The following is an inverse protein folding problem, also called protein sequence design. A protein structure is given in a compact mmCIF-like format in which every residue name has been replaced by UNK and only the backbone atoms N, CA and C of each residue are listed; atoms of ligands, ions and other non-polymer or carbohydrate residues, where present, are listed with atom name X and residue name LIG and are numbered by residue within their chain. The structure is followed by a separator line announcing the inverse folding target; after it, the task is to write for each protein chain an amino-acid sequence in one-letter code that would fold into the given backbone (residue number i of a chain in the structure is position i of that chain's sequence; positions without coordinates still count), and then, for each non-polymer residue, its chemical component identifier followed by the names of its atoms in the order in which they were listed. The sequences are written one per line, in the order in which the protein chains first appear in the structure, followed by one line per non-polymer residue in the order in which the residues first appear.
data_IF_715328654783
#
_entry.id   IF_715328654783
#
_cell.length_a   1.000
_cell.length_b   1.000
_cell.length_c   1.000
_cell.angle_alpha   90.00
_cell.angle_beta   90.00
_cell.angle_gamma   90.00
#
_symmetry.space_group_name_H-M   'P 1'
#
loop_
_entity.id
_entity.type
_entity.pdbx_description
1 polymer ?
#
# COMPACT_ATOMS: atom_id res chain seq x y z
N UNK A 1 -14.12 -32.57 -4.57
CA UNK A 1 -12.44 -31.95 -5.30
C UNK A 1 -11.40 -31.41 -4.03
N UNK A 2 -10.55 -32.02 -3.86
CA UNK A 2 -9.71 -31.15 -3.09
C UNK A 2 -9.63 -29.93 -3.57
N UNK A 3 -9.81 -28.93 -2.88
CA UNK A 3 -9.55 -27.57 -3.51
C UNK A 3 -7.90 -27.45 -3.69
N UNK A 4 -7.45 -27.24 -4.79
CA UNK A 4 -5.93 -26.85 -4.57
C UNK A 4 -5.40 -25.70 -3.73
N UNK A 5 -4.64 -26.11 -2.90
CA UNK A 5 -4.61 -24.70 -1.52
C UNK A 5 -2.91 -24.01 -2.00
N UNK A 6 -3.12 -23.19 -1.94
CA UNK A 6 -1.89 -22.05 -2.49
C UNK A 6 -0.75 -22.04 -1.12
N UNK A 7 0.17 -22.72 -1.25
CA UNK A 7 1.55 -22.96 0.08
C UNK A 7 2.42 -21.68 -0.02
N UNK A 8 2.08 -21.09 1.19
CA UNK A 8 2.72 -19.81 1.26
C UNK A 8 4.20 -19.97 2.24
N UNK A 9 4.93 -18.75 1.74
CA UNK A 9 6.12 -18.66 2.56
C UNK A 9 5.95 -17.46 2.47
N UNK A 10 6.50 -16.67 4.02
CA UNK A 10 6.78 -15.68 4.56
C UNK A 10 8.24 -15.40 4.82
N UNK A 11 8.85 -14.38 4.20
CA UNK A 11 10.29 -13.02 4.36
C UNK A 11 9.99 -12.52 5.86
N UNK A 12 10.56 -12.73 6.36
CA UNK A 12 10.91 -11.77 7.69
C UNK A 12 9.74 -11.56 9.10
N UNK A 13 10.03 -11.37 9.98
CA UNK A 13 9.46 -11.80 11.54
C UNK A 13 9.00 -10.43 11.68
N UNK A 14 8.22 -9.37 11.18
CA UNK A 14 8.30 -8.34 11.86
C UNK A 14 6.62 -8.42 11.90
N UNK A 15 6.10 -7.29 13.00
CA UNK A 15 4.43 -7.28 13.37
C UNK A 15 3.47 -7.74 12.33
N UNK A 16 3.91 -7.29 10.89
CA UNK A 16 2.98 -7.18 9.75
C UNK A 16 2.83 -8.71 9.38
N UNK A 17 4.03 -9.55 9.68
CA UNK A 17 4.47 -10.96 8.99
C UNK A 17 3.40 -11.68 10.26
N UNK A 18 3.29 -11.25 10.79
CA UNK A 18 2.17 -11.80 12.10
C UNK A 18 0.53 -11.90 11.72
N UNK A 19 0.59 -10.59 11.61
CA UNK A 19 -1.16 -10.39 10.95
C UNK A 19 -1.30 -11.19 9.29
N UNK A 20 -0.26 -11.18 9.00
CA UNK A 20 -0.14 -12.08 7.57
C UNK A 20 -0.11 -13.55 7.61
N UNK A 21 0.27 -14.17 8.61
CA UNK A 21 0.24 -15.50 9.05
C UNK A 21 -1.40 -15.71 9.68
N UNK A 22 -2.14 -14.68 10.12
CA UNK A 22 -3.15 -15.07 10.59
C UNK A 22 -3.95 -15.00 9.28
N UNK A 23 -3.80 -14.00 8.32
CA UNK A 23 -4.86 -13.69 7.18
C UNK A 23 -4.67 -15.00 6.38
N UNK A 24 -3.37 -15.78 6.07
CA UNK A 24 -3.46 -17.07 5.48
C UNK A 24 -3.75 -18.03 5.98
N UNK A 25 -3.89 -18.09 7.35
CA UNK A 25 -4.57 -19.04 7.90
C UNK A 25 -6.31 -19.24 8.29
N UNK A 26 -6.86 -18.01 8.12
CA UNK A 26 -7.71 -17.49 8.20
C UNK A 26 -8.56 -18.00 6.42
N UNK A 27 -7.25 -18.07 5.38
CA UNK A 27 -8.30 -18.53 4.22
C UNK A 27 -8.44 -19.34 3.90
N UNK A 28 -9.41 -19.79 3.59
CA UNK A 28 -9.71 -21.33 2.66
C UNK A 28 -9.12 -22.08 1.76
N UNK A 29 -8.51 -20.67 0.85
CA UNK A 29 -7.53 -21.36 -0.58
C UNK A 29 -6.34 -20.72 -0.46
N UNK A 30 -5.76 -20.87 1.34
CA UNK A 30 -4.42 -20.78 1.52
C UNK A 30 -3.67 -21.81 2.48
N UNK A 31 -2.33 -22.16 2.83
CA UNK A 31 -2.10 -22.77 3.68
C UNK A 31 -0.75 -22.32 3.57
N UNK A 32 0.04 -21.95 5.07
CA UNK A 32 1.00 -21.34 5.39
C UNK A 32 2.00 -22.38 5.70
N UNK A 33 2.99 -22.63 5.30
CA UNK A 33 4.01 -23.72 5.37
C UNK A 33 5.36 -23.20 5.80
N UNK A 34 5.91 -22.32 5.45
CA UNK A 34 6.88 -21.72 5.64
C UNK A 34 7.69 -20.24 5.89
N UNK A 35 8.41 -20.05 6.66
CA UNK A 35 8.67 -18.70 7.59
C UNK A 35 10.49 -18.22 7.31
N UNK A 36 10.66 -17.64 6.50
CA UNK A 36 12.26 -17.27 6.76
C UNK A 36 12.34 -16.24 7.35
N UNK A 37 13.76 -15.75 7.93
CA UNK A 37 14.73 -15.20 8.50
C UNK A 37 15.67 -15.07 8.85
N UNK A 38 16.84 -14.09 9.22
CA UNK A 38 17.93 -14.01 9.24
C UNK A 38 18.46 -14.56 10.70
N UNK A 39 17.91 -14.95 10.93
CA UNK A 39 18.28 -15.49 13.02
C UNK A 39 17.18 -17.39 12.70
N UNK A 40 17.93 -18.28 12.96
CA UNK A 40 17.01 -19.44 13.33
C UNK A 40 16.29 -19.64 14.50
N UNK A 41 16.41 -19.09 15.49
CA UNK A 41 16.08 -18.31 16.85
C UNK A 41 14.83 -18.34 16.26
N UNK A 42 14.85 -16.73 15.75
CA UNK A 42 13.54 -15.99 15.57
C UNK A 42 12.85 -16.81 14.06
N UNK A 43 13.21 -17.41 12.85
CA UNK A 43 12.18 -18.09 12.46
C UNK A 43 11.66 -18.97 13.15
N UNK A 44 12.38 -20.19 14.28
CA UNK A 44 11.78 -21.06 14.83
C UNK A 44 10.21 -20.66 16.13
N UNK A 45 10.63 -19.75 16.59
CA UNK A 45 10.27 -19.01 17.52
C UNK A 45 8.62 -18.24 16.24
N UNK A 46 8.62 -18.04 15.65
CA UNK A 46 7.87 -17.36 14.57
C UNK A 46 6.76 -18.78 14.52
N UNK A 47 7.71 -19.89 13.71
CA UNK A 47 6.93 -21.05 12.96
C UNK A 47 5.94 -21.64 14.49
N UNK A 48 6.45 -21.81 15.17
CA UNK A 48 6.38 -22.20 16.91
C UNK A 48 4.80 -21.54 17.22
N UNK A 49 5.07 -20.14 17.03
CA UNK A 49 3.88 -19.50 17.35
C UNK A 49 2.83 -19.81 16.42
N UNK A 50 3.23 -19.46 15.25
CA UNK A 50 1.76 -19.98 14.29
C UNK A 50 1.61 -21.15 13.69
N UNK A 51 2.06 -22.47 14.11
CA UNK A 51 2.37 -23.79 14.04
C UNK A 51 3.15 -23.76 12.51
N UNK A 52 3.76 -23.34 12.25
CA UNK A 52 4.11 -23.37 10.94
C UNK A 52 5.28 -24.40 10.51
N UNK A 53 5.53 -25.95 9.64
CA UNK A 53 5.92 -26.65 9.63
C UNK A 53 7.29 -26.44 9.02
N UNK A 54 7.73 -25.23 8.46
CA UNK A 54 8.93 -25.50 7.67
C UNK A 54 9.47 -23.84 8.56
N UNK A 55 10.91 -23.87 8.67
CA UNK A 55 11.30 -22.80 9.08
C UNK A 55 12.63 -22.68 8.79
N UNK A 56 13.01 -21.58 7.77
CA UNK A 56 14.61 -20.84 7.67
C UNK A 56 15.18 -20.11 8.24
N UNK A 57 17.09 -20.13 7.93
CA UNK A 57 17.55 -18.81 8.86
C UNK A 57 18.21 -18.09 7.40
N UNK A 58 18.09 -18.51 6.57
CA UNK A 58 17.53 -17.05 5.55
C UNK A 58 16.65 -17.21 4.26
N UNK A 59 16.70 -16.44 3.70
CA UNK A 59 15.67 -16.62 2.54
C UNK A 59 15.58 -16.76 1.14
N UNK A 60 17.00 -16.95 0.60
CA UNK A 60 17.37 -17.89 -0.50
C UNK A 60 16.86 -19.36 -0.69
N UNK A 61 17.00 -19.91 1.17
CA UNK A 61 16.65 -21.76 1.04
C UNK A 61 15.16 -21.67 1.20
N UNK A 62 14.50 -20.75 1.50
CA UNK A 62 12.94 -20.74 1.47
C UNK A 62 12.21 -20.46 0.28
N UNK A 63 12.98 -19.62 -0.59
CA UNK A 63 12.60 -19.40 -2.02
C UNK A 63 12.71 -20.56 -3.11
N UNK A 64 13.67 -21.53 -2.32
CA UNK A 64 13.84 -22.73 -3.18
C UNK A 64 13.30 -23.45 -3.11
N UNK A 65 12.61 -23.68 -2.23
CA UNK A 65 11.83 -24.85 -1.45
C UNK A 65 10.48 -24.97 -2.59
N UNK A 66 10.52 -25.96 -3.57
CA UNK A 66 9.86 -26.35 -4.25
C UNK A 66 8.09 -26.69 -3.68
N UNK A 67 7.92 -26.52 -2.55
CA UNK A 67 6.50 -27.30 -2.04
C UNK A 67 6.03 -25.76 -1.32
N UNK A 68 6.70 -24.90 -1.88
CA UNK A 68 6.08 -23.28 -1.56
C UNK A 68 5.81 -22.72 -3.34
N UNK A 69 4.45 -22.44 -3.13
CA UNK A 69 3.77 -21.50 -4.93
C UNK A 69 3.65 -20.00 -4.52
N UNK A 70 3.63 -19.54 -3.40
CA UNK A 70 3.50 -18.36 -3.05
C UNK A 70 4.76 -17.88 -1.60
N UNK A 71 4.87 -16.30 -1.85
CA UNK A 71 5.77 -15.40 -0.70
C UNK A 71 5.52 -14.21 -1.03
N UNK A 72 5.06 -14.01 0.50
CA UNK A 72 4.38 -12.66 1.03
C UNK A 72 6.27 -12.15 1.37
N UNK A 73 6.79 -11.11 0.72
CA UNK A 73 7.90 -10.34 1.12
C UNK A 73 7.35 -9.16 1.94
N UNK A 74 7.73 -9.30 3.50
CA UNK A 74 7.22 -8.85 4.79
C UNK A 74 8.83 -7.94 5.41
N UNK A 75 9.38 -7.50 4.45
CA UNK A 75 10.62 -6.57 4.72
C UNK A 75 11.02 -5.70 4.60
N UNK A 76 12.17 -4.77 5.07
CA UNK A 76 11.73 -3.27 5.01
C UNK A 76 12.48 -2.54 3.58
N UNK A 77 11.28 -1.68 3.14
CA UNK A 77 11.07 -1.18 2.03
C UNK A 77 11.95 -1.45 1.03
N UNK A 78 13.61 -0.83 1.10
CA UNK A 78 14.36 -1.08 1.03
C UNK A 78 14.86 -2.31 -0.08
N UNK A 79 14.46 -3.48 1.22
CA UNK A 79 14.76 -4.47 0.14
C UNK A 79 13.51 -5.64 -0.85
N UNK A 80 12.49 -4.68 -0.80
CA UNK A 80 11.31 -5.12 -1.91
C UNK A 80 11.66 -5.61 -3.18
N UNK A 81 12.92 -4.46 -4.00
CA UNK A 81 13.12 -4.34 -5.80
C UNK A 81 14.27 -5.95 -5.29
N UNK A 82 14.92 -5.89 -4.19
CA UNK A 82 16.00 -6.92 -4.56
C UNK A 82 15.49 -8.75 -3.79
N UNK A 83 14.34 -8.54 -3.33
CA UNK A 83 13.55 -10.05 -3.44
C UNK A 83 12.28 -10.40 -3.95
N UNK A 84 11.93 -9.35 -4.54
CA UNK A 84 10.72 -9.53 -5.58
C UNK A 84 11.70 -9.74 -6.76
N UNK A 85 12.64 -9.56 -7.14
CA UNK A 85 13.59 -10.18 -8.19
C UNK A 85 13.84 -11.66 -8.02
N UNK A 86 14.30 -11.70 -7.06
CA UNK A 86 14.79 -13.36 -6.50
C UNK A 86 13.69 -14.44 -6.68
N UNK A 87 12.84 -13.36 -5.92
CA UNK A 87 11.67 -14.55 -5.68
C UNK A 87 10.90 -14.85 -7.51
N UNK A 88 10.65 -14.07 -8.15
CA UNK A 88 10.46 -13.88 -9.37
C UNK A 88 11.29 -15.10 -10.44
N UNK A 89 12.66 -14.91 -10.04
CA UNK A 89 14.03 -15.93 -11.15
C UNK A 89 13.35 -17.36 -10.40
N UNK A 90 13.46 -17.46 -9.16
CA UNK A 90 12.66 -18.81 -8.24
C UNK A 90 11.32 -19.52 -8.53
N UNK A 91 10.69 -18.60 -9.66
CA UNK A 91 9.32 -19.04 -10.30
C UNK A 91 8.08 -18.71 -9.36
N UNK A 92 8.45 -18.06 -8.36
CA UNK A 92 7.47 -18.15 -6.79
C UNK A 92 6.73 -16.72 -7.01
N UNK A 93 4.97 -17.13 -7.17
CA UNK A 93 4.23 -16.11 -7.12
C UNK A 93 4.06 -15.09 -5.84
N UNK A 94 3.80 -13.64 -5.95
CA UNK A 94 4.64 -12.72 -4.98
C UNK A 94 3.44 -11.64 -4.23
N UNK A 95 3.65 -11.63 -3.05
CA UNK A 95 2.72 -10.99 -2.57
C UNK A 95 3.87 -9.39 -1.45
N UNK A 96 3.72 -8.75 -2.17
CA UNK A 96 4.54 -7.85 -1.45
C UNK A 96 5.01 -6.31 -1.04
N UNK A 97 4.84 -6.33 0.24
CA UNK A 97 5.20 -5.41 1.54
C UNK A 97 4.70 -3.77 0.51
N UNK A 98 3.87 -3.23 1.16
CA UNK A 98 3.77 -1.45 0.38
C UNK A 98 5.01 -0.47 1.05
N UNK A 99 5.22 0.27 0.60
CA UNK A 99 5.38 0.80 -0.75
C UNK A 99 6.28 -0.60 -1.80
N UNK A 100 5.72 -0.77 -2.81
CA UNK A 100 6.33 -1.85 -3.60
C UNK A 100 7.54 -1.62 -3.53
N UNK A 101 7.83 -0.21 -4.39
CA UNK A 101 9.39 -0.08 -4.81
C UNK A 101 9.53 0.52 -4.21
N UNK A 102 10.98 1.50 -3.76
CA UNK A 102 10.98 2.81 -3.51
C UNK A 102 11.32 3.93 -4.40
N UNK A 103 10.99 3.54 -5.63
CA UNK A 103 11.23 4.68 -6.36
C UNK A 103 11.29 4.46 -7.89
N UNK A 104 11.01 5.17 -9.03
CA UNK A 104 11.06 4.98 -10.34
C UNK A 104 11.84 4.09 -11.24
N UNK A 105 12.50 3.69 -11.09
CA UNK A 105 13.97 3.05 -11.61
C UNK A 105 13.80 1.37 -11.29
N UNK A 106 13.43 1.67 -9.34
CA UNK A 106 12.97 0.07 -9.24
C UNK A 106 11.92 -0.28 -9.49
N UNK A 107 10.86 0.23 -10.11
CA UNK A 107 9.68 -0.60 -10.64
C UNK A 107 9.95 -0.76 -12.01
N UNK A 108 10.76 0.05 -12.62
CA UNK A 108 11.16 -0.54 -13.98
C UNK A 108 11.90 -1.56 -14.22
N UNK A 109 13.31 -1.70 -13.19
CA UNK A 109 13.12 -3.65 -13.15
C UNK A 109 13.11 -4.32 -12.95
N UNK A 110 12.38 -4.26 -11.63
CA UNK A 110 11.18 -4.86 -11.53
C UNK A 110 10.24 -5.85 -12.65
N UNK A 111 9.42 -4.97 -13.06
CA UNK A 111 8.46 -4.87 -14.11
C UNK A 111 9.17 -5.47 -15.07
N UNK A 112 10.22 -5.32 -15.77
CA UNK A 112 11.06 -6.25 -16.89
C UNK A 112 11.59 -7.70 -16.10
N UNK A 113 11.56 -7.79 -15.23
CA UNK A 113 11.63 -8.71 -14.74
C UNK A 113 10.54 -9.68 -14.64
N UNK A 114 9.77 -9.71 -14.31
CA UNK A 114 8.29 -10.65 -14.05
C UNK A 114 7.57 -10.13 -15.28
N UNK A 115 7.54 -9.69 -16.31
CA UNK A 115 7.53 -9.32 -17.65
C UNK A 115 7.86 -10.91 -18.46
N UNK A 116 8.80 -11.09 -17.81
CA UNK A 116 9.50 -12.67 -18.67
C UNK A 116 9.53 -13.73 -17.90
N UNK A 117 8.56 -13.91 -16.75
CA UNK A 117 7.79 -15.02 -15.94
C UNK A 117 6.56 -15.36 -16.01
N UNK A 118 6.05 -16.42 -15.71
CA UNK A 118 4.88 -16.15 -15.48
C UNK A 118 3.75 -16.98 -14.10
N UNK A 119 4.71 -15.83 -13.20
CA UNK A 119 4.09 -15.76 -11.94
C UNK A 119 3.16 -14.62 -11.57
N UNK A 120 2.54 -14.49 -10.90
CA UNK A 120 1.40 -13.49 -10.30
C UNK A 120 2.52 -12.23 -9.46
N UNK A 121 1.94 -11.35 -9.33
CA UNK A 121 2.76 -10.40 -8.74
C UNK A 121 2.20 -9.14 -8.05
N UNK A 122 1.62 -8.79 -6.89
CA UNK A 122 0.87 -8.03 -6.38
C UNK A 122 1.61 -7.14 -5.25
N UNK A 123 1.07 -5.81 -5.71
CA UNK A 123 1.34 -5.23 -4.19
C UNK A 123 0.64 -5.18 -3.55
N UNK A 124 1.12 -5.14 -1.45
CA UNK A 124 0.43 -5.32 -0.54
C UNK A 124 -0.86 -4.13 -0.18
N UNK A 125 -1.42 -3.50 -0.83
CA UNK A 125 -2.37 -2.67 -0.52
C UNK A 125 -3.74 -3.37 0.10
N UNK A 126 -3.74 -4.17 0.90
CA UNK A 126 -4.80 -4.72 1.71
C UNK A 126 -6.40 -4.26 1.79
N UNK A 127 -6.68 -2.62 1.69
CA UNK A 127 -7.79 -2.18 1.54
C UNK A 127 -8.38 -2.24 0.45
N UNK A 128 -8.32 -2.45 -0.69
CA UNK A 128 -8.69 -2.57 -1.79
C UNK A 128 -9.06 -3.93 -2.42
N UNK A 129 -9.03 -4.75 -1.46
CA UNK A 129 -10.41 -6.34 -1.46
C UNK A 129 -11.09 -5.84 -0.42
N UNK A 130 -11.01 -5.16 0.23
CA UNK A 130 -12.67 -5.34 1.23
C UNK A 130 -13.72 -4.55 0.80
N UNK A 131 -14.82 -5.19 1.03
CA UNK A 131 -16.20 -4.54 0.74
C UNK A 131 -16.14 -3.35 0.77
N UNK A 132 -15.96 -2.54 1.99
CA UNK A 132 -15.90 -1.11 1.97
C UNK A 132 -15.22 -0.38 0.71
N UNK A 133 -14.43 -0.57 0.37
CA UNK A 133 -13.80 0.16 -0.72
C UNK A 133 -14.46 -0.46 -2.00
N UNK A 134 -15.21 -1.43 -2.23
CA UNK A 134 -16.31 -1.64 -3.21
C UNK A 134 -17.04 -1.44 -3.01
N UNK A 135 -17.70 -0.95 -2.05
CA UNK A 135 -19.06 0.03 -2.19
C UNK A 135 -18.84 1.43 -2.27
N UNK A 136 -17.69 1.53 -1.65
CA UNK A 136 -16.86 3.01 -2.01
C UNK A 136 -16.97 3.70 -3.63
N UNK A 137 -16.31 2.58 -4.40
CA UNK A 137 -16.34 2.77 -5.44
C UNK A 137 -17.42 2.27 -6.58
N UNK A 138 -18.63 1.62 -5.94
CA UNK A 138 -19.83 1.65 -6.46
C UNK A 138 -20.71 2.89 -6.67
N UNK A 139 -20.55 3.75 -5.12
CA UNK A 139 -20.90 4.75 -4.77
C UNK A 139 -20.37 5.94 -6.36
N UNK A 140 -19.12 5.98 -5.83
CA UNK A 140 -18.54 7.14 -7.09
C UNK A 140 -19.09 6.54 -8.66
N UNK A 141 -19.04 5.80 -9.00
CA UNK A 141 -19.70 5.18 -10.07
C UNK A 141 -20.83 5.38 -10.42
N UNK A 142 -21.92 5.41 -9.59
CA UNK A 142 -23.76 5.40 -9.41
C UNK A 142 -23.74 7.21 -9.83
N UNK A 143 -23.08 7.92 -10.09
CA UNK A 143 -23.32 9.62 -10.21
C UNK A 143 -24.33 10.05 -8.72
N UNK A 144 -24.11 9.19 -7.91
CA UNK A 144 -25.18 10.07 -6.77
C UNK A 144 -24.96 11.25 -6.19
N UNK A 145 -23.58 11.18 -6.45
CA UNK A 145 -23.13 12.81 -5.92
C UNK A 145 -22.13 13.70 -7.03
N UNK A 146 -22.28 13.36 -8.56
CA UNK A 146 -22.26 13.68 -9.51
C UNK A 146 -20.80 13.75 -10.02
N UNK A 147 -20.73 14.39 -10.91
CA UNK A 147 -19.16 14.60 -11.68
C UNK A 147 -17.82 15.01 -10.57
N UNK A 148 -17.35 14.42 -9.96
CA UNK A 148 -16.23 14.57 -9.03
C UNK A 148 -15.84 16.26 -9.67
N UNK A 149 -15.12 16.53 -8.50
CA UNK A 149 -14.51 17.70 -8.49
C UNK A 149 -13.44 17.93 -7.32
N UNK A 150 -13.64 16.79 -6.67
CA UNK A 150 -12.19 16.95 -5.29
C UNK A 150 -12.18 15.78 -4.43
N UNK A 151 -11.28 15.59 -4.25
CA UNK A 151 -10.85 14.58 -3.12
C UNK A 151 -9.97 14.88 -2.59
N UNK A 152 -10.27 14.99 -0.96
CA UNK A 152 -9.81 15.50 0.21
C UNK A 152 -9.16 14.10 1.21
N UNK A 153 -8.10 13.94 1.56
CA UNK A 153 -7.62 12.73 2.11
C UNK A 153 -6.27 13.24 3.22
N UNK A 154 -6.16 12.73 4.55
CA UNK A 154 -5.43 12.58 5.37
C UNK A 154 -5.04 11.72 5.99
N UNK A 155 -3.90 11.40 6.59
CA UNK A 155 -3.07 9.63 7.08
C UNK A 155 -2.12 9.94 7.86
N UNK A 156 -2.30 9.91 9.04
CA UNK A 156 -1.23 9.73 9.92
C UNK A 156 -1.51 9.01 11.07
N UNK A 157 0.08 8.92 11.68
CA UNK A 157 0.35 8.20 12.43
C UNK A 157 1.88 8.28 13.32
N UNK A 158 1.62 8.00 14.48
CA UNK A 158 2.72 8.57 15.19
C UNK A 158 3.71 6.88 15.19
N UNK A 159 4.27 6.82 14.23
CA UNK A 159 5.78 5.99 13.47
C UNK A 159 7.27 6.32 13.32
N UNK A 160 7.33 7.36 13.43
CA UNK A 160 8.64 8.33 13.10
C UNK A 160 10.01 7.25 13.79
N UNK A 161 9.41 6.81 15.01
CA UNK A 161 10.85 6.15 15.76
C UNK A 161 10.83 4.78 15.59
N UNK A 162 9.87 4.18 14.87
CA UNK A 162 9.45 2.62 14.67
C UNK A 162 10.30 2.28 12.90
N UNK A 163 9.71 3.57 12.11
CA UNK A 163 9.92 3.44 10.89
C UNK A 163 11.24 3.03 10.49
N UNK A 164 11.39 2.52 9.40
CA UNK A 164 13.18 2.22 8.74
C UNK A 164 13.71 3.43 8.46
N UNK A 165 14.88 3.87 8.84
CA UNK A 165 15.60 5.28 8.52
C UNK A 165 15.99 5.09 6.68
N UNK A 166 16.00 3.76 6.48
CA UNK A 166 16.94 3.66 5.06
C UNK A 166 15.30 3.72 4.03
N UNK A 167 15.13 4.62 3.52
CA UNK A 167 13.41 4.28 2.30
C UNK A 167 12.01 4.14 3.67
N UNK A 168 12.01 5.11 4.49
CA UNK A 168 10.77 5.51 5.19
C UNK A 168 10.59 6.39 5.36
N UNK A 169 9.82 7.13 5.94
CA UNK A 169 9.39 8.76 6.05
C UNK A 169 7.45 8.56 5.86
N UNK A 170 7.08 9.62 5.99
CA UNK A 170 5.29 10.02 5.73
C UNK A 170 5.19 9.86 4.58
N UNK A 171 5.34 10.04 3.54
CA UNK A 171 5.26 9.59 2.01
C UNK A 171 5.00 8.35 2.12
N UNK A 172 6.18 7.37 2.59
CA UNK A 172 6.05 6.02 1.76
C UNK A 172 5.40 5.07 2.73
N UNK A 173 5.43 5.19 4.18
CA UNK A 173 4.90 5.20 4.87
C UNK A 173 3.43 4.59 5.19
N UNK A 174 3.00 6.34 4.62
CA UNK A 174 1.57 6.37 5.09
C UNK A 174 0.71 7.16 3.85
N UNK A 175 1.70 7.84 3.01
CA UNK A 175 1.01 8.42 1.96
C UNK A 175 0.56 7.68 1.17
N UNK A 176 1.26 6.54 0.72
CA UNK A 176 0.94 5.15 -0.49
C UNK A 176 -0.16 5.29 -0.35
N UNK A 177 -0.95 4.84 0.76
CA UNK A 177 -2.32 4.62 1.19
C UNK A 177 -3.17 5.45 0.78
N UNK A 178 -3.92 6.80 0.49
CA UNK A 178 -4.47 7.73 0.10
C UNK A 178 -4.09 7.98 -1.15
N UNK A 179 -2.60 7.95 -1.78
CA UNK A 179 -2.15 8.22 -2.82
C UNK A 179 -3.03 7.28 -3.76
N UNK A 180 -2.84 5.95 -3.22
CA UNK A 180 -3.70 4.52 -4.01
C UNK A 180 -4.99 4.91 -4.17
N UNK A 181 -5.65 5.37 -2.84
CA UNK A 181 -7.18 5.23 -2.74
C UNK A 181 -8.00 6.57 -3.52
N UNK A 182 -6.67 7.20 -3.72
CA UNK A 182 -7.42 8.58 -4.77
C UNK A 182 -7.53 7.69 -6.27
N UNK A 183 -6.32 7.66 -6.62
CA UNK A 183 -5.84 7.21 -7.98
C UNK A 183 -6.98 6.21 -8.52
N UNK A 184 -7.44 4.78 -7.91
CA UNK A 184 -8.24 3.89 -7.10
C UNK A 184 -9.82 4.42 -8.33
N UNK A 185 -9.98 5.38 -6.80
CA UNK A 185 -11.39 6.43 -6.97
C UNK A 185 -11.67 7.12 -8.10
N UNK A 186 -10.60 8.20 -8.38
CA UNK A 186 -10.16 8.78 -10.33
C UNK A 186 -10.49 8.28 -11.04
N UNK A 187 -10.17 6.84 -10.81
CA UNK A 187 -9.52 5.53 -12.26
C UNK A 187 -8.71 6.18 -13.49
N UNK A 188 -7.60 7.17 -13.16
CA UNK A 188 -6.74 7.74 -13.84
C UNK A 188 -5.59 8.52 -12.87
N UNK A 189 -4.65 8.77 -13.69
CA UNK A 189 -3.43 8.70 -13.41
C UNK A 189 -3.10 10.36 -13.35
N UNK A 190 -2.29 11.25 -12.50
CA UNK A 190 -2.58 12.57 -12.34
C UNK A 190 -1.76 12.81 -13.13
N UNK A 191 -2.36 14.32 -14.15
CA UNK A 191 -1.59 14.79 -14.87
C UNK A 191 -0.54 15.64 -14.44
N UNK A 192 -0.76 16.36 -12.94
CA UNK A 192 -0.37 17.49 -12.28
C UNK A 192 0.25 16.61 -10.70
N UNK A 193 1.22 17.10 -10.37
CA UNK A 193 1.58 16.52 -8.95
C UNK A 193 2.21 17.91 -8.43
N UNK A 194 1.65 18.49 -7.70
CA UNK A 194 2.48 19.54 -6.75
C UNK A 194 2.64 19.25 -5.02
N UNK A 195 3.88 19.21 -4.20
CA UNK A 195 4.13 18.75 -2.91
C UNK A 195 4.63 19.63 -2.60
N UNK A 196 4.52 19.66 -1.09
CA UNK A 196 5.66 20.38 -0.19
C UNK A 196 5.54 19.88 1.01
N UNK A 197 6.46 19.81 1.96
CA UNK A 197 6.57 18.97 2.91
C UNK A 197 8.07 19.49 4.05
N UNK A 198 8.08 18.67 5.10
CA UNK A 198 9.22 18.72 5.99
C UNK A 198 10.08 17.82 6.06
N UNK A 199 11.26 17.71 6.64
CA UNK A 199 12.46 16.87 6.32
C UNK A 199 12.45 16.70 7.54
N UNK A 200 12.78 15.60 8.74
CA UNK A 200 12.92 15.10 10.24
C UNK A 200 14.33 15.14 9.87
N UNK A 201 15.08 15.85 10.03
CA UNK A 201 16.76 16.34 9.89
C UNK A 201 17.50 14.63 10.74
N UNK A 202 17.01 14.00 11.69
CA UNK A 202 17.64 12.98 12.35
C UNK A 202 17.54 11.82 11.61
N UNK A 203 16.88 11.62 10.96
CA UNK A 203 16.68 10.71 9.95
C UNK A 203 16.79 10.22 8.38
N UNK A 204 16.49 11.97 7.81
CA UNK A 204 16.91 12.48 6.40
C UNK A 204 15.31 11.63 5.77
N UNK A 205 14.21 11.97 6.65
CA UNK A 205 13.32 11.18 5.86
C UNK A 205 11.98 12.19 5.93
N UNK A 206 11.35 12.48 5.50
CA UNK A 206 10.08 13.35 5.20
C UNK A 206 9.30 12.61 6.75
N UNK A 207 8.79 14.25 6.97
CA UNK A 207 7.70 13.43 8.45
C UNK A 207 6.72 13.95 8.17
N UNK A 208 6.22 15.35 7.56
CA UNK A 208 5.15 15.94 7.52
C UNK A 208 4.80 16.44 6.09
N UNK A 209 3.71 15.83 5.11
CA UNK A 209 4.09 16.01 3.89
C UNK A 209 2.72 16.44 2.98
N UNK A 210 2.08 17.43 1.95
CA UNK A 210 0.98 17.49 1.77
C UNK A 210 1.07 17.46 -0.01
N UNK A 211 0.42 16.88 -0.57
CA UNK A 211 0.31 16.85 -2.01
C UNK A 211 -1.14 17.44 -2.95
N UNK A 212 -0.86 18.13 -3.95
CA UNK A 212 -2.13 18.24 -4.93
C UNK A 212 -1.79 17.49 -5.95
N UNK A 213 -3.17 17.00 -6.73
CA UNK A 213 -2.81 15.67 -7.89
C UNK A 213 -4.36 16.44 -8.32
N UNK A 214 -3.86 16.98 -9.97
CA UNK A 214 -5.06 17.14 -10.64
C UNK A 214 -5.00 16.00 -11.77
N UNK A 215 -6.16 15.31 -12.08
CA UNK A 215 -6.76 14.48 -13.07
C UNK A 215 -6.73 14.81 -14.47
N UNK A 216 -7.46 14.34 -15.62
CA UNK A 216 -7.58 14.41 -16.70
C UNK A 216 -9.15 14.84 -16.51
N UNK A 217 -9.69 14.82 -15.95
CA UNK A 217 -10.94 15.25 -15.92
C UNK A 217 -11.35 16.28 -15.35
N UNK A 218 -10.09 16.94 -14.98
CA UNK A 218 -10.05 18.67 -14.37
C UNK A 218 -10.18 18.55 -12.49
N UNK A 219 -10.85 17.28 -11.90
CA UNK A 219 -10.24 16.92 -10.57
C UNK A 219 -9.41 17.24 -10.17
N UNK A 220 -9.63 17.86 -8.65
CA UNK A 220 -8.24 17.36 -7.95
C UNK A 220 -8.32 17.14 -6.62
N UNK A 221 -7.22 16.08 -6.09
CA UNK A 221 -6.95 15.69 -4.56
C UNK A 221 -5.91 16.36 -3.99
N UNK A 222 -6.25 16.88 -3.02
CA UNK A 222 -5.34 17.44 -1.73
C UNK A 222 -5.49 16.12 -0.77
N UNK A 223 -4.13 15.77 -0.53
CA UNK A 223 -3.60 14.53 0.23
C UNK A 223 -2.39 14.95 1.39
N UNK A 224 -2.48 14.58 2.35
CA UNK A 224 -1.65 15.03 3.77
C UNK A 224 -0.76 13.40 4.29
N UNK A 225 -0.17 13.90 5.31
CA UNK A 225 0.26 12.89 5.69
C UNK A 225 1.63 13.76 6.73
N UNK A 226 1.55 12.14 7.80
CA UNK A 226 2.92 13.09 8.42
C UNK A 226 3.09 11.70 9.93
N UNK A 227 4.28 11.12 9.84
CA UNK A 227 4.66 10.21 10.73
C UNK A 227 5.15 10.55 12.14
N UNK A 228 5.12 11.53 12.64
CA UNK A 228 4.89 12.01 13.69
C UNK A 228 3.96 13.00 14.58
N UNK A 229 2.69 12.33 14.04
CA UNK A 229 1.12 13.22 14.91
C UNK A 229 0.64 11.68 15.36
N UNK A 230 -0.12 11.91 15.83
CA UNK A 230 -0.99 10.45 16.45
C UNK A 230 -2.01 10.06 15.41
N UNK A 231 -2.44 8.73 15.63
CA UNK A 231 -3.15 8.07 14.39
C UNK A 231 -4.21 9.08 13.94
N UNK A 232 -4.73 9.87 12.60
CA UNK A 232 -6.01 10.16 12.47
C UNK A 232 -6.12 9.91 10.91
N UNK A 233 -7.54 9.89 10.28
CA UNK A 233 -7.73 9.93 9.24
C UNK A 233 -8.70 10.50 8.95
N UNK A 234 -8.72 10.94 7.58
CA UNK A 234 -10.17 11.60 6.56
C UNK A 234 -9.74 11.16 5.30
N UNK A 235 -10.97 11.04 5.23
CA UNK A 235 -11.28 10.48 3.02
C UNK A 235 -12.82 11.65 3.12
N UNK A 236 -12.64 12.14 2.11
CA UNK A 236 -14.18 12.64 1.66
C UNK A 236 -13.85 13.06 0.17
N UNK A 237 -15.30 13.09 -0.15
CA UNK A 237 -15.45 12.82 -2.06
C UNK A 237 -16.16 14.10 -2.30
N UNK A 238 -15.76 15.11 -3.05
CA UNK A 238 -16.78 16.52 -3.28
C UNK A 238 -17.56 16.17 -5.00
N UNK A 239 -18.47 15.89 -5.18
CA UNK A 239 -19.06 15.98 -6.67
C UNK A 239 -19.90 17.18 -6.53
N UNK A 240 -20.61 17.58 -7.97
CA UNK A 240 -21.67 18.39 -8.48
C UNK A 240 -23.23 18.28 -7.50
N UNK A 241 -23.80 16.98 -7.31
CA UNK A 241 -24.63 16.92 -6.91
C UNK A 241 -24.58 16.89 -4.99
N UNK A 242 -23.41 17.00 -4.55
CA UNK A 242 -23.41 16.01 -2.89
C UNK A 242 -21.99 15.90 -2.89
N UNK A 243 -21.70 15.49 -1.91
CA UNK A 243 -20.02 14.85 -1.33
C UNK A 243 -20.66 13.29 0.05
N UNK A 244 -19.63 12.67 -0.05
CA UNK A 244 -19.30 11.60 0.61
C UNK A 244 -18.06 11.92 1.46
N UNK A 245 -18.30 11.52 2.85
CA UNK A 245 -17.40 11.31 3.67
C UNK A 245 -17.44 9.54 4.21
N UNK A 246 -16.33 9.16 4.89
CA UNK A 246 -16.19 7.81 5.13
C UNK A 246 -15.95 8.18 6.74
N UNK A 247 -17.08 7.50 7.07
CA UNK A 247 -17.36 7.45 9.13
C UNK A 247 -16.22 6.57 9.63
N UNK A 248 -15.34 5.82 8.46
CA UNK A 248 -14.72 4.64 9.26
C UNK A 248 -12.93 4.78 8.39
N UNK A 249 -11.83 4.49 9.32
CA UNK A 249 -10.45 4.54 8.65
C UNK A 249 -10.63 4.12 6.82
N UNK A 250 -10.50 4.07 6.02
CA UNK A 250 -10.82 3.24 4.60
C UNK A 250 -9.38 2.94 4.09
N UNK A 251 -9.03 2.74 4.67
CA UNK A 251 -7.51 2.00 4.80
C UNK A 251 -6.90 0.80 5.98
N UNK A 252 -7.98 0.93 6.93
CA UNK A 252 -8.14 -0.38 7.82
C UNK A 252 -9.55 -0.40 8.27
N UNK A 253 -10.46 -0.79 7.36
CA UNK A 253 -11.68 -0.91 7.80
C UNK A 253 -11.94 -2.64 8.74
N UNK A 254 -13.20 -2.46 9.25
CA UNK A 254 -12.99 -3.39 10.27
C UNK A 254 -13.77 -4.67 9.57
N UNK A 255 -14.18 -5.83 10.11
CA UNK A 255 -15.54 -6.66 10.00
C UNK A 255 -17.11 -6.10 9.70
N UNK A 256 -16.86 -5.07 11.07
CA UNK A 256 -18.39 -4.62 11.59
C UNK A 256 -18.27 -3.04 11.46
N UNK A 257 -19.54 -2.76 11.23
CA UNK A 257 -19.61 -0.99 11.83
C UNK A 257 -18.64 -0.32 10.51
N UNK A 258 -18.37 -0.66 9.60
CA UNK A 258 -17.99 0.49 8.67
C UNK A 258 -19.01 1.52 7.97
N UNK A 259 -19.09 2.61 7.90
CA UNK A 259 -19.88 3.27 7.59
C UNK A 259 -19.29 4.37 6.15
N UNK A 260 -20.07 5.02 5.55
CA UNK A 260 -20.30 6.34 4.53
C UNK A 260 -21.51 6.74 4.99
N UNK A 261 -21.17 7.97 4.59
CA UNK A 261 -22.13 9.42 5.08
C UNK A 261 -22.47 10.13 3.56
N UNK A 262 -23.39 9.93 2.93
CA UNK A 262 -23.56 10.99 1.38
C UNK A 262 -24.04 11.92 1.82
N UNK A 263 -24.24 12.93 1.40
CA UNK A 263 -24.49 14.43 1.52
C UNK A 263 -24.75 15.20 0.03
N UNK A 264 -26.65 14.98 -0.11
CA UNK A 264 -26.84 15.05 -1.05
C UNK A 264 -26.92 16.68 -1.08
N UNK A 265 -27.00 17.41 -2.20
CA UNK A 265 -27.34 18.48 -2.02
C UNK A 265 -28.19 19.07 -1.66
N UNK A 266 -28.65 20.30 -0.79
CA UNK A 266 -30.33 20.49 -0.45
C UNK A 266 -30.68 19.49 0.45
N UNK A 267 -30.15 18.63 1.01
CA UNK A 267 -31.04 17.89 1.96
C UNK A 267 -29.73 18.15 3.23
N UNK A 268 -30.57 18.25 4.68
CA UNK A 268 -30.25 18.27 5.85
C UNK A 268 -29.31 17.53 6.95
N UNK A 269 -30.06 16.18 5.72
CA UNK A 269 -29.20 14.94 6.76
C UNK A 269 -28.32 13.89 5.96
N UNK A 270 -27.12 13.14 6.17
CA UNK A 270 -26.69 12.50 5.02
C UNK A 270 -27.61 10.93 4.64
N UNK A 271 -27.40 10.08 4.08
CA UNK A 271 -27.88 8.93 4.17
C UNK A 271 -26.42 8.55 4.02
N UNK A 272 -26.70 7.49 5.88
CA UNK A 272 -26.15 6.49 5.87
C UNK A 272 -26.03 5.17 5.44
N UNK A 273 -24.76 4.60 5.19
CA UNK A 273 -24.68 3.35 4.35
C UNK A 273 -23.72 2.46 5.12
N UNK A 274 -24.10 1.61 5.82
CA UNK A 274 -23.24 0.11 6.74
C UNK A 274 -22.77 -0.87 5.68
N UNK A 275 -21.70 -1.11 5.93
CA UNK A 275 -20.87 -2.39 5.37
C UNK A 275 -20.09 -2.68 6.09
N UNK A 276 -20.86 -4.22 6.31
CA UNK A 276 -19.71 -5.34 6.98
C UNK A 276 -19.11 -6.34 6.41
N UNK A 277 -17.96 -6.89 6.88
CA UNK A 277 -17.36 -8.11 6.10
C UNK A 277 -17.29 -8.85 6.71
N UNK A 278 -17.04 -10.05 5.80
CA UNK A 278 -17.07 -11.83 6.60
C UNK A 278 -15.94 -12.24 7.30
N UNK A 279 -14.50 -11.79 7.01
CA UNK A 279 -13.37 -11.91 7.69
C UNK A 279 -12.91 -10.84 7.29
N UNK A 280 -11.12 -11.31 8.02
CA UNK A 280 -10.67 -9.75 8.28
C UNK A 280 -10.16 -9.38 7.23
N UNK A 281 -9.57 -8.60 7.12
CA UNK A 281 -8.74 -7.32 6.29
C UNK A 281 -7.92 -7.69 5.26
N UNK A 282 -6.80 -8.26 5.96
CA UNK A 282 -5.87 -8.63 4.58
C UNK A 282 -6.35 -10.36 4.22
N UNK A 283 -7.25 -10.87 4.44
CA UNK A 283 -7.68 -12.01 4.45
C UNK A 283 -8.31 -12.46 2.70
N UNK A 284 -9.32 -10.74 2.90
CA UNK A 284 -9.50 -10.59 1.48
C UNK A 284 -8.39 -10.62 0.59
N UNK A 285 -7.72 -10.00 0.67
CA UNK A 285 -6.31 -9.77 -0.03
C UNK A 285 -5.65 -11.32 -0.26
N UNK A 286 -5.70 -12.43 0.51
CA UNK A 286 -4.68 -13.45 0.38
C UNK A 286 -6.03 -14.21 -0.55
N UNK A 287 -7.41 -14.16 -0.26
CA UNK A 287 -8.13 -14.84 -1.08
C UNK A 287 -8.29 -14.31 -2.68
N UNK A 288 -7.89 -12.97 -2.61
CA UNK A 288 -8.12 -12.40 -3.95
C UNK A 288 -7.05 -13.04 -4.69
N UNK A 289 -5.52 -13.20 -4.43
CA UNK A 289 -4.53 -13.57 -4.95
C UNK A 289 -4.33 -14.98 -5.09
N UNK A 290 -5.04 -15.65 -4.07
CA UNK A 290 -5.01 -17.16 -4.34
C UNK A 290 -6.07 -17.23 -5.59
N UNK A 291 -6.77 -16.80 -5.71
CA UNK A 291 -7.98 -17.32 -6.46
C UNK A 291 -7.70 -16.37 -8.27
N UNK A 292 -6.57 -15.52 -8.05
CA UNK A 292 -5.85 -15.08 -9.37
C UNK A 292 -4.82 -16.28 -9.56
N UNK A 293 -4.11 -17.29 -8.67
CA UNK A 293 -3.40 -17.55 -8.95
C UNK A 293 -3.61 -18.64 -9.63
N UNK A 294 -4.80 -19.42 -8.90
CA UNK A 294 -5.42 -20.77 -9.45
C UNK A 294 -6.39 -21.08 -10.76
N UNK A 295 -6.90 -19.99 -10.93
CA UNK A 295 -7.74 -19.36 -11.96
C UNK A 295 -7.17 -18.55 -13.57
N UNK A 296 -6.58 -17.48 -12.70
CA UNK A 296 -5.98 -16.18 -13.59
C UNK A 296 -4.88 -16.67 -14.64
N UNK A 297 -4.89 -15.03 -15.48
CA UNK A 297 -3.23 -15.23 -16.49
C UNK A 297 -2.42 -14.51 -15.86
N UNK A 298 -1.58 -14.80 -15.65
CA UNK A 298 -0.30 -14.13 -15.21
C UNK A 298 0.05 -13.19 -15.76
N UNK A 299 -0.28 -12.56 -17.21
CA UNK A 299 0.24 -11.53 -17.74
C UNK A 299 -0.73 -10.43 -17.91
N UNK A 300 -1.87 -10.63 -17.76
CA UNK A 300 -2.92 -9.94 -17.80
C UNK A 300 -3.13 -9.58 -16.34
N UNK A 301 -3.20 -10.35 -15.35
CA UNK A 301 -2.99 -9.74 -14.05
C UNK A 301 -2.00 -8.88 -13.78
N UNK A 302 -0.51 -9.35 -14.03
CA UNK A 302 0.91 -8.47 -13.64
C UNK A 302 0.25 -7.13 -14.74
N UNK A 303 0.27 -7.12 -16.02
CA UNK A 303 -0.04 -6.02 -16.64
C UNK A 303 -0.78 -5.07 -15.76
N UNK A 304 -2.04 -5.10 -14.87
CA UNK A 304 -2.88 -4.01 -14.02
C UNK A 304 -2.31 -4.10 -13.21
N UNK A 305 -1.63 -4.77 -12.37
CA UNK A 305 -1.15 -4.82 -11.32
C UNK A 305 0.43 -3.71 -10.68
N UNK A 306 1.51 -3.85 -11.79
CA UNK A 306 2.34 -3.16 -12.21
C UNK A 306 2.22 -1.85 -12.87
N UNK A 307 1.14 -1.53 -13.31
CA UNK A 307 0.73 -0.35 -14.03
C UNK A 307 0.17 0.58 -12.71
N UNK A 308 -0.36 0.44 -11.75
CA UNK A 308 -1.03 0.22 -10.22
C UNK A 308 0.36 0.99 -9.44
N UNK A 309 0.57 -0.15 -9.29
CA UNK A 309 2.16 -0.14 -8.96
C UNK A 309 3.12 1.26 -9.39
N UNK A 310 3.27 1.14 -10.21
CA UNK A 310 4.19 2.26 -11.27
C UNK A 310 3.37 3.40 -11.06
N UNK A 311 2.03 3.70 -10.86
CA UNK A 311 1.47 4.79 -10.55
C UNK A 311 1.77 5.53 -9.28
N UNK A 312 1.61 4.77 -8.15
CA UNK A 312 1.75 4.98 -6.75
C UNK A 312 3.17 5.51 -6.78
N UNK A 313 4.19 4.65 -7.47
CA UNK A 313 5.67 5.01 -7.43
C UNK A 313 6.15 6.12 -8.14
N UNK A 314 5.56 6.48 -9.07
CA UNK A 314 5.70 7.87 -9.84
C UNK A 314 5.51 8.89 -8.70
N UNK A 315 4.06 9.03 -8.10
CA UNK A 315 3.83 9.91 -7.51
C UNK A 315 4.07 10.01 -6.28
N UNK A 316 4.42 9.03 -5.06
CA UNK A 316 5.38 9.04 -4.28
C UNK A 316 7.10 9.73 -4.43
N UNK A 317 7.70 9.36 -5.34
CA UNK A 317 8.42 9.45 -5.79
C UNK A 317 8.98 11.39 -6.03
N UNK A 318 7.75 11.52 -7.34
CA UNK A 318 7.37 13.02 -7.51
C UNK A 318 7.20 13.81 -6.78
N UNK A 319 6.38 13.36 -5.55
CA UNK A 319 6.18 14.52 -4.16
C UNK A 319 7.79 14.46 -3.45
N UNK A 320 8.50 13.65 -2.75
CA UNK A 320 9.40 13.45 -2.12
C UNK A 320 10.31 14.17 -2.63
N UNK A 321 10.80 13.95 -4.15
CA UNK A 321 12.10 15.04 -5.19
C UNK A 321 11.12 16.22 -5.11
N UNK A 322 10.57 16.64 -4.79
CA UNK A 322 9.99 18.19 -4.59
C UNK A 322 10.14 18.95 -3.26
N UNK A 323 10.32 17.81 -2.31
CA UNK A 323 10.51 18.64 -0.93
C UNK A 323 11.74 18.34 -0.56
N UNK A 324 12.66 17.54 -1.07
CA UNK A 324 14.23 17.90 -1.04
C UNK A 324 14.74 18.73 -1.86
N UNK A 325 14.58 18.81 -3.19
CA UNK A 325 14.83 20.05 -3.32
C UNK A 325 14.18 21.52 -2.92
N UNK A 326 13.01 22.06 -2.52
CA UNK A 326 13.14 22.63 -2.02
C UNK A 326 13.86 23.25 -0.63
N UNK A 327 13.68 22.41 0.37
CA UNK A 327 14.68 22.03 1.49
C UNK A 327 16.13 22.68 1.46
N UNK A 328 16.82 21.98 -0.09
CA UNK A 328 18.11 22.24 -0.29
C UNK A 328 18.21 23.84 -0.62
N UNK A 329 16.87 24.35 -1.40
CA UNK A 329 16.65 25.64 -1.67
C UNK A 329 16.78 26.83 -0.86
N UNK A 330 16.05 26.38 0.82
CA UNK A 330 15.93 27.27 2.08
C UNK A 330 17.32 26.92 2.51
N UNK A 331 17.83 25.81 2.55
CA UNK A 331 19.28 25.93 3.30
C UNK A 331 20.43 27.28 2.72
N UNK A 332 20.33 26.92 1.24
CA UNK A 332 20.81 27.86 0.46
C UNK A 332 20.18 29.17 0.75
N UNK A 333 19.66 29.48 0.71
CA UNK A 333 19.04 30.75 1.35
C UNK A 333 19.46 31.59 2.47
N UNK A 334 18.85 30.69 3.47
CA UNK A 334 19.75 30.88 5.36
C UNK A 334 21.18 31.07 5.48
N UNK A 335 21.97 30.11 4.11
CA UNK A 335 23.19 30.67 4.00
C UNK A 335 23.94 31.67 3.61
N UNK A 336 23.19 32.36 2.56
CA UNK A 336 23.28 33.52 2.28
C UNK A 336 22.92 34.42 2.78
N UNK A 337 22.00 34.78 3.40
CA UNK A 337 21.61 35.41 4.20
C UNK A 337 22.50 35.31 5.69
N UNK A 338 23.35 34.67 5.98
CA UNK A 338 24.40 34.52 7.04
C UNK A 338 25.78 34.97 6.79
N UNK A 339 25.82 34.95 5.03
CA UNK A 339 27.01 35.25 4.87
C UNK A 339 27.41 36.79 4.35
N UNK A 340 25.91 37.22 3.94
CA UNK A 340 25.90 38.84 4.15
C UNK A 340 25.64 39.87 5.32
N UNK A 341 25.11 39.07 6.50
CA UNK A 341 25.36 39.93 7.49
C UNK A 341 26.57 39.65 8.45
N UNK A 342 27.90 39.72 7.47
CA UNK A 342 29.13 39.93 8.73
C UNK A 342 29.34 41.42 8.04
#
# INVERSE_FOLDING_TARGET
MDNALIKWGILGTSFISEVMADAIQESKTGELIAIGSRSIEVAKRFSEKFTIPKFYDDYQSLIHDNDIDAVYIGLPNHLHKEWVIRCARAGKNILCEKPFVIGIEEIHEVTSVIEKTNIFCMEALMYRYHPFIKKLQGIIQSDIIGKIKLYNATYTANIAEIANPVAGGSIRNLGCYPISLVRLLANAEPVEIRGIGRMNCKNNTDSQASVLLKFPDDSIAAVSTADDIEMHWQFEVYGTKGYLKTGTNPWLPDCEGNKIFIYPNNELTPKEINVNAEKSLYTYQIDFINEQILNGDSKQFNKTSLLDSTGNAIVLETWLKQINLLNTRQELSRLKNRVFHI
#
